data_IF_556974442623
#
_entry.id   IF_556974442623
#
_cell.length_a   1.000
_cell.length_b   1.000
_cell.length_c   1.000
_cell.angle_alpha   90.00
_cell.angle_beta   90.00
_cell.angle_gamma   90.00
#
_symmetry.space_group_name_H-M   'P 1'
#
loop_
_entity.id
_entity.type
_entity.pdbx_description
1 polymer ?
#
# COMPACT_ATOMS: atom_id res chain seq x y z
N UNK A 1 -14.13 11.63 -8.12
CA UNK A 1 -13.91 10.27 -7.89
C UNK A 1 -13.63 9.39 -9.32
N UNK A 2 -11.91 8.85 -8.99
CA UNK A 2 -11.65 8.50 -10.69
C UNK A 2 -10.94 6.86 -10.39
N UNK A 3 -12.07 6.03 -11.16
CA UNK A 3 -11.58 4.93 -10.81
C UNK A 3 -10.16 4.09 -11.59
N UNK A 4 -9.79 3.38 -11.02
CA UNK A 4 -8.72 2.87 -11.53
C UNK A 4 -8.58 2.40 -13.00
N UNK A 5 -10.25 1.84 -13.37
CA UNK A 5 -10.51 1.32 -14.78
C UNK A 5 -10.45 2.40 -15.74
N UNK A 6 -11.12 3.83 -15.28
CA UNK A 6 -10.74 5.14 -16.19
C UNK A 6 -9.76 5.13 -15.73
N UNK A 7 -8.63 5.28 -14.92
CA UNK A 7 -7.04 6.01 -15.09
C UNK A 7 -6.38 5.10 -15.99
N UNK A 8 -6.49 3.72 -15.56
CA UNK A 8 -5.62 2.49 -16.64
C UNK A 8 -6.60 3.38 -18.34
N UNK A 9 -7.78 3.60 -18.58
CA UNK A 9 -7.98 3.86 -19.99
C UNK A 9 -7.42 5.29 -20.34
N UNK A 10 -7.74 6.35 -19.36
CA UNK A 10 -7.51 7.77 -19.88
C UNK A 10 -6.11 7.78 -20.08
N UNK A 11 -5.11 7.60 -18.86
CA UNK A 11 -3.83 8.54 -18.53
C UNK A 11 -2.81 6.88 -18.42
N UNK A 12 -2.16 6.67 -19.71
CA UNK A 12 -0.97 5.91 -19.88
C UNK A 12 0.05 6.37 -20.27
N UNK A 13 1.47 6.18 -18.73
CA UNK A 13 2.48 6.74 -18.79
C UNK A 13 3.32 6.01 -19.19
N UNK A 14 4.28 5.76 -20.21
CA UNK A 14 4.82 4.87 -20.94
C UNK A 14 6.11 4.13 -19.73
N UNK A 15 5.94 2.86 -19.35
CA UNK A 15 7.34 2.39 -18.35
C UNK A 15 6.75 2.75 -17.22
N UNK A 16 5.09 2.53 -16.55
CA UNK A 16 4.75 2.52 -16.06
C UNK A 16 3.10 1.99 -15.67
N UNK A 17 3.41 1.07 -14.35
CA UNK A 17 1.92 0.27 -13.79
C UNK A 17 1.20 1.55 -12.53
N UNK A 18 -0.56 1.52 -13.16
CA UNK A 18 -0.70 1.13 -11.66
C UNK A 18 -0.89 0.59 -10.59
N UNK A 19 -0.49 0.67 -9.52
CA UNK A 19 -0.19 0.02 -8.41
C UNK A 19 -1.45 0.30 -6.88
N UNK A 20 -2.06 -0.86 -7.09
CA UNK A 20 -2.95 -0.48 -5.45
C UNK A 20 -2.41 -0.79 -4.18
N UNK A 21 -2.05 0.43 -3.26
CA UNK A 21 -1.37 0.46 -2.09
C UNK A 21 -2.51 -0.39 -1.45
N UNK A 22 -3.69 -0.73 -1.34
CA UNK A 22 -4.11 -2.02 -0.58
C UNK A 22 -4.43 -2.80 -1.15
N UNK A 23 -4.01 -3.89 -1.74
CA UNK A 23 -3.92 -4.95 -2.65
C UNK A 23 -5.11 -5.44 -3.30
N UNK A 24 -6.04 -5.55 -4.23
CA UNK A 24 -7.09 -6.39 -4.07
C UNK A 24 -7.54 -7.66 -3.68
N UNK A 25 -5.94 -8.29 -3.57
CA UNK A 25 -5.75 -9.60 -3.01
C UNK A 25 -6.83 -10.04 -1.73
N UNK A 26 -5.91 -8.81 -0.92
CA UNK A 26 -6.06 -8.59 0.46
C UNK A 26 -7.81 -8.38 0.88
N UNK A 27 -8.28 -7.21 -0.34
CA UNK A 27 -9.65 -6.47 -0.29
C UNK A 27 -10.46 -7.36 -0.42
N UNK A 28 -10.08 -8.85 -1.06
CA UNK A 28 -11.18 -10.01 -1.74
C UNK A 28 -10.98 -10.71 -0.55
N UNK A 29 -10.59 -11.01 0.45
CA UNK A 29 -10.15 -11.61 1.17
C UNK A 29 -11.35 -12.31 2.41
N UNK A 30 -11.95 -13.54 2.50
CA UNK A 30 -13.30 -13.39 3.11
C UNK A 30 -12.71 -13.48 4.65
N UNK A 31 -11.78 -13.20 5.45
CA UNK A 31 -11.75 -12.79 6.70
C UNK A 31 -11.69 -11.84 6.90
N UNK A 32 -11.56 -10.49 5.77
CA UNK A 32 -11.41 -9.47 5.92
C UNK A 32 -12.63 -8.06 5.33
N UNK A 33 -13.47 -9.47 4.47
CA UNK A 33 -15.04 -8.88 3.87
C UNK A 33 -15.81 -8.15 4.99
N UNK A 34 -15.84 -7.86 6.70
CA UNK A 34 -16.30 -6.96 7.42
C UNK A 34 -16.21 -5.62 7.35
N UNK A 35 -14.45 -5.94 7.35
CA UNK A 35 -13.83 -4.44 7.46
C UNK A 35 -14.07 -3.66 6.56
N UNK A 36 -13.84 -4.03 5.08
CA UNK A 36 -13.90 -3.64 4.07
C UNK A 36 -15.28 -3.20 3.98
N UNK A 37 -16.47 -3.63 4.14
CA UNK A 37 -17.70 -3.28 4.41
C UNK A 37 -17.76 -1.54 4.60
N UNK A 38 -17.70 -1.83 6.05
CA UNK A 38 -17.09 -1.17 7.12
C UNK A 38 -16.70 0.28 6.23
N UNK A 39 -15.23 0.42 5.99
CA UNK A 39 -14.64 1.39 5.80
C UNK A 39 -15.43 1.68 4.29
N UNK A 40 -16.03 1.30 3.51
CA UNK A 40 -16.73 1.78 2.20
C UNK A 40 -18.06 2.27 2.93
N UNK A 41 -18.59 1.92 3.99
CA UNK A 41 -19.94 2.63 4.60
C UNK A 41 -19.16 3.82 4.96
N UNK A 42 -17.89 4.27 5.35
CA UNK A 42 -16.95 5.30 6.51
C UNK A 42 -16.37 6.24 5.27
N UNK A 43 -16.81 5.95 4.02
CA UNK A 43 -16.77 6.89 2.54
C UNK A 43 -15.17 6.55 1.83
N UNK A 44 -14.60 5.10 2.76
CA UNK A 44 -13.27 4.85 2.03
C UNK A 44 -13.06 4.19 0.69
N UNK A 45 -12.94 4.66 -0.62
CA UNK A 45 -12.97 4.01 -1.87
C UNK A 45 -12.27 3.06 -2.08
N UNK A 46 -11.60 2.12 -2.10
CA UNK A 46 -10.91 1.04 -2.85
C UNK A 46 -10.32 1.64 -3.94
N UNK A 47 -11.67 1.91 -5.29
CA UNK A 47 -11.20 1.93 -6.45
C UNK A 47 -11.24 3.11 -7.23
N UNK A 48 -11.03 4.18 -6.03
CA UNK A 48 -10.80 5.54 -5.98
C UNK A 48 -9.02 5.67 -6.11
N UNK A 49 -8.69 5.93 -7.26
CA UNK A 49 -7.04 6.15 -7.37
C UNK A 49 -6.77 6.90 -6.76
N UNK A 50 -7.21 7.97 -6.60
CA UNK A 50 -6.34 9.62 -5.65
C UNK A 50 -6.37 8.39 -4.31
N UNK A 51 -7.32 7.86 -3.82
CA UNK A 51 -6.94 7.19 -2.32
C UNK A 51 -6.30 5.91 -2.76
N UNK A 52 -6.45 5.05 -3.21
CA UNK A 52 -5.76 4.17 -3.01
C UNK A 52 -4.91 3.33 -3.86
N UNK A 53 -4.33 4.97 -5.21
CA UNK A 53 -3.45 4.53 -6.27
C UNK A 53 -2.39 5.09 -6.35
N UNK A 54 -1.34 4.65 -6.95
CA UNK A 54 0.07 5.41 -7.51
C UNK A 54 0.22 4.78 -9.06
N UNK A 55 1.02 5.38 -9.47
CA UNK A 55 1.84 4.88 -10.70
C UNK A 55 3.63 4.48 -9.98
N UNK A 56 3.43 3.29 -10.76
CA UNK A 56 5.14 2.66 -9.69
C UNK A 56 5.95 1.84 -11.36
N UNK A 57 7.20 2.40 -11.43
CA UNK A 57 8.02 2.08 -12.55
C UNK A 57 7.83 0.52 -13.36
N UNK A 58 7.47 0.15 -14.47
CA UNK A 58 7.70 -0.80 -14.74
C UNK A 58 8.72 -1.59 -15.84
N UNK A 59 9.86 -0.62 -15.90
CA UNK A 59 11.13 -0.45 -16.61
C UNK A 59 12.71 -0.44 -15.52
N UNK A 60 13.23 -0.59 -15.63
CA UNK A 60 14.56 -0.64 -14.78
C UNK A 60 15.28 1.01 -15.16
N UNK A 61 14.84 1.32 -16.15
CA UNK A 61 15.83 2.70 -16.34
C UNK A 61 14.48 3.60 -15.51
N UNK A 62 12.93 3.76 -15.72
CA UNK A 62 12.51 4.41 -15.08
C UNK A 62 12.45 4.25 -13.06
N UNK A 63 12.50 2.89 -12.77
CA UNK A 63 12.92 2.58 -11.76
C UNK A 63 13.79 3.82 -10.81
N UNK A 64 15.06 3.47 -12.00
CA UNK A 64 16.49 4.49 -11.48
C UNK A 64 16.06 5.89 -11.82
N UNK A 65 15.46 6.24 -12.63
CA UNK A 65 15.76 7.60 -13.25
C UNK A 65 14.46 8.42 -11.95
N UNK A 66 13.78 7.84 -11.50
CA UNK A 66 12.31 8.20 -10.57
C UNK A 66 12.90 7.87 -8.52
N UNK A 67 13.86 7.09 -8.76
CA UNK A 67 14.10 6.26 -7.35
C UNK A 67 12.99 5.98 -7.19
N UNK A 68 12.20 4.58 -7.36
CA UNK A 68 10.91 4.40 -6.91
C UNK A 68 11.41 2.71 -7.29
N UNK A 69 10.37 2.06 -6.56
CA UNK A 69 10.24 0.53 -6.55
C UNK A 69 9.88 -0.14 -8.00
N UNK A 70 10.79 -0.91 -8.40
CA UNK A 70 10.13 -1.73 -9.46
C UNK A 70 8.91 -2.18 -9.64
N UNK A 71 8.00 -2.17 -10.13
CA UNK A 71 6.81 -3.09 -10.05
C UNK A 71 6.49 -4.03 -11.45
N UNK A 72 6.77 -5.03 -11.19
CA UNK A 72 6.96 -6.44 -12.03
C UNK A 72 6.34 -7.62 -11.23
N UNK A 73 5.65 -7.94 -11.88
CA UNK A 73 4.45 -9.18 -11.27
C UNK A 73 3.99 -8.86 -10.09
N UNK A 74 3.62 -10.27 -9.38
CA UNK A 74 3.01 -10.14 -7.75
C UNK A 74 3.91 -9.71 -6.60
N UNK A 75 3.85 -9.68 -5.55
CA UNK A 75 4.77 -8.91 -4.54
C UNK A 75 3.95 -10.04 -3.34
N UNK A 76 4.45 -10.64 -3.13
CA UNK A 76 3.58 -11.81 -2.22
C UNK A 76 4.50 -11.18 -0.47
N UNK A 77 5.51 -10.34 -0.60
CA UNK A 77 5.81 -10.14 0.51
C UNK A 77 5.36 -8.80 0.78
N UNK A 78 5.16 -8.07 0.42
CA UNK A 78 4.19 -6.51 0.27
C UNK A 78 3.02 -7.03 0.48
N UNK A 79 2.19 -7.74 -0.28
CA UNK A 79 0.95 -8.69 0.38
C UNK A 79 0.92 -8.89 1.88
N UNK A 80 1.69 -9.53 2.23
CA UNK A 80 2.20 -10.20 3.67
C UNK A 80 2.13 -9.30 4.84
N UNK A 81 2.87 -8.28 4.13
CA UNK A 81 3.23 -7.45 4.81
C UNK A 81 1.58 -6.34 5.60
N UNK A 82 1.34 -5.86 4.35
CA UNK A 82 -0.27 -5.68 4.40
C UNK A 82 -1.77 -6.14 5.35
N UNK A 83 -1.67 -7.29 4.74
CA UNK A 83 -2.02 -8.36 5.35
C UNK A 83 -2.06 -8.26 7.20
N UNK A 84 -1.00 -8.52 7.74
CA UNK A 84 -0.43 -8.50 8.81
C UNK A 84 -0.87 -7.03 9.73
N UNK A 85 -0.68 -6.01 8.90
CA UNK A 85 -1.13 -4.72 9.56
C UNK A 85 -2.48 -4.25 9.85
N UNK A 86 -3.35 -4.63 8.50
CA UNK A 86 -4.90 -4.74 8.54
C UNK A 86 -5.07 -5.68 9.47
N UNK A 87 -4.39 -7.03 9.84
CA UNK A 87 -5.41 -8.21 10.70
C UNK A 87 -5.37 -7.31 12.26
N UNK A 88 -3.88 -6.70 12.42
CA UNK A 88 -3.45 -6.07 13.94
C UNK A 88 -4.64 -5.22 14.13
N UNK A 89 -5.42 -4.03 13.21
CA UNK A 89 -6.43 -3.27 13.83
C UNK A 89 -7.70 -3.94 13.19
N UNK A 90 -7.95 -4.96 12.40
CA UNK A 90 -9.42 -5.53 11.98
C UNK A 90 -10.38 -5.80 13.18
N UNK A 91 -9.68 -6.44 14.62
CA UNK A 91 -10.52 -5.96 16.00
C UNK A 91 -11.22 -4.92 16.46
N UNK A 92 -10.48 -4.11 16.15
CA UNK A 92 -10.45 -2.25 16.67
C UNK A 92 -12.00 -2.02 16.71
N UNK A 93 -12.24 -1.07 17.30
CA UNK A 93 -13.64 -0.16 16.84
C UNK A 93 -13.71 0.40 15.67
N UNK A 94 -14.88 0.80 15.08
CA UNK A 94 -15.10 0.99 13.51
C UNK A 94 -14.17 2.79 13.77
N UNK A 95 -14.49 3.53 14.37
CA UNK A 95 -13.60 4.63 13.98
C UNK A 95 -12.48 4.59 13.82
N UNK A 96 -11.38 4.22 15.22
CA UNK A 96 -10.22 3.27 15.09
C UNK A 96 -9.75 3.04 14.20
N UNK A 97 -10.74 1.71 13.19
CA UNK A 97 -10.46 1.28 12.00
C UNK A 97 -10.42 1.76 11.21
N UNK A 98 -11.60 3.43 10.74
CA UNK A 98 -11.38 4.25 9.36
C UNK A 98 -9.89 4.76 9.65
N UNK A 99 -9.44 4.92 11.18
CA UNK A 99 -8.35 6.19 10.84
C UNK A 99 -6.95 5.11 10.60
N UNK A 100 -6.76 3.94 11.22
CA UNK A 100 -5.57 3.07 10.84
C UNK A 100 -5.75 2.83 9.68
N UNK A 101 -6.93 2.51 8.77
CA UNK A 101 -6.54 2.45 7.35
C UNK A 101 -6.15 3.31 6.63
N UNK A 102 -6.47 4.63 6.73
CA UNK A 102 -6.01 5.91 6.41
C UNK A 102 -4.70 6.14 6.64
N UNK A 103 -3.90 5.74 8.17
CA UNK A 103 -3.00 5.64 8.19
C UNK A 103 -1.95 4.83 7.26
N UNK A 104 -2.44 3.50 7.73
CA UNK A 104 -1.44 2.23 6.71
C UNK A 104 -1.12 2.72 5.06
N UNK A 105 -2.25 3.34 4.54
CA UNK A 105 -2.53 3.77 2.96
C UNK A 105 -1.40 4.80 2.98
N UNK A 106 -1.30 5.64 3.75
CA UNK A 106 -0.84 6.90 3.78
C UNK A 106 0.53 6.53 4.36
N UNK A 107 1.03 5.73 5.13
CA UNK A 107 2.14 5.33 5.49
C UNK A 107 3.08 4.64 4.49
N UNK A 108 2.09 3.57 3.49
CA UNK A 108 2.54 2.71 2.49
C UNK A 108 2.70 3.33 1.55
N UNK A 109 1.84 4.79 1.15
CA UNK A 109 2.06 5.39 -0.26
C UNK A 109 3.48 6.37 -0.01
N UNK A 110 3.88 6.42 0.99
CA UNK A 110 5.19 7.94 1.48
C UNK A 110 7.00 6.15 1.23
N UNK A 111 6.17 5.25 1.87
CA UNK A 111 7.69 4.08 2.06
C UNK A 111 7.45 3.77 0.95
N UNK A 112 6.51 3.45 -0.09
CA UNK A 112 6.58 3.35 -1.91
C UNK A 112 7.58 4.82 -2.45
N UNK A 113 7.09 5.65 -2.31
CA UNK A 113 8.30 7.02 -3.09
C UNK A 113 9.64 7.41 -2.07
N UNK A 114 9.78 6.69 -1.47
CA UNK A 114 10.97 6.36 -0.76
C UNK A 114 11.52 5.21 -1.20
N UNK A 115 11.26 4.76 -1.92
CA UNK A 115 11.39 3.41 -2.44
C UNK A 115 12.41 2.11 -1.23
N UNK A 116 11.23 2.57 0.05
CA UNK A 116 11.68 1.68 1.43
C UNK A 116 11.19 0.18 1.00
N UNK A 117 10.10 -0.19 0.11
CA UNK A 117 9.09 -1.27 0.20
C UNK A 117 9.43 -2.06 -0.93
N UNK A 118 10.21 -3.23 -1.07
CA UNK A 118 10.72 -4.07 -2.35
C UNK A 118 9.49 -4.31 -2.92
N UNK A 119 8.76 -4.10 -4.43
CA UNK A 119 7.98 -5.09 -5.01
C UNK A 119 8.64 -6.10 -5.87
N UNK A 120 10.00 -6.78 -5.72
CA UNK A 120 10.20 -7.58 -6.48
C UNK A 120 9.80 -8.95 -6.02
N UNK A 121 9.29 -9.39 -7.37
CA UNK A 121 9.17 -11.00 -7.19
C UNK A 121 10.42 -11.60 -6.99
N UNK A 122 10.75 -12.75 -5.63
CA UNK A 122 12.00 -13.24 -5.90
C UNK A 122 13.10 -12.33 -5.02
N UNK A 123 13.04 -11.14 -4.79
CA UNK A 123 13.79 -10.37 -3.49
C UNK A 123 13.87 -11.69 -2.47
N UNK A 124 14.77 -11.74 -1.72
CA UNK A 124 14.90 -12.39 -0.78
C UNK A 124 14.06 -11.70 0.23
N UNK A 125 13.15 -12.00 0.86
CA UNK A 125 12.61 -11.22 2.43
C UNK A 125 13.40 -10.56 3.01
N UNK A 126 13.83 -9.17 2.72
CA UNK A 126 14.98 -7.91 3.62
C UNK A 126 14.59 -8.72 4.86
N UNK A 127 13.56 -8.99 4.93
CA UNK A 127 13.06 -9.19 6.90
C UNK A 127 13.28 -10.53 7.76
N UNK A 128 14.28 -10.92 7.46
CA UNK A 128 14.52 -12.74 7.42
C UNK A 128 14.93 -12.19 9.07
N UNK A 129 14.57 -11.35 9.57
CA UNK A 129 14.79 -11.06 11.42
C UNK A 129 13.74 -10.65 11.86
N UNK A 130 13.49 -10.71 12.99
CA UNK A 130 12.38 -10.03 13.93
C UNK A 130 13.19 -8.30 13.99
N UNK A 131 13.80 -8.19 14.08
CA UNK A 131 14.78 -6.99 14.21
C UNK A 131 14.84 -6.21 12.68
N UNK A 132 14.77 -6.94 11.70
CA UNK A 132 14.44 -6.01 10.50
C UNK A 132 12.72 -5.86 10.22
N UNK A 133 12.02 -6.79 11.11
CA UNK A 133 10.79 -6.21 11.07
C UNK A 133 10.54 -4.96 12.09
N UNK A 134 11.29 -5.36 12.97
CA UNK A 134 11.43 -3.80 14.25
C UNK A 134 12.14 -2.39 13.47
N UNK A 135 12.73 -2.19 12.58
CA UNK A 135 13.29 -1.17 12.17
C UNK A 135 12.91 -0.71 10.76
N UNK A 136 11.12 -1.83 10.07
CA UNK A 136 10.52 -0.91 9.43
C UNK A 136 9.44 -1.02 10.39
N UNK A 137 8.77 -0.85 11.17
CA UNK A 137 7.83 -0.20 12.24
C UNK A 137 8.34 0.55 12.21
N UNK A 138 9.50 0.75 13.18
CA UNK A 138 9.82 2.19 13.60
C UNK A 138 10.33 3.20 12.42
N UNK A 139 10.69 2.74 11.13
CA UNK A 139 10.50 3.56 10.09
C UNK A 139 9.34 3.94 10.21
N UNK A 140 8.35 2.77 9.80
CA UNK A 140 6.82 3.45 9.36
C UNK A 140 6.12 4.48 10.34
N UNK A 141 6.88 4.35 11.88
CA UNK A 141 6.40 5.26 13.29
C UNK A 141 7.22 6.40 13.18
N UNK A 142 8.33 6.35 12.90
CA UNK A 142 8.78 7.57 12.82
C UNK A 142 8.36 8.67 11.23
N UNK A 143 8.06 7.43 10.10
CA UNK A 143 6.73 8.59 9.22
C UNK A 143 5.76 8.87 9.55
N UNK A 144 5.25 8.53 10.42
CA UNK A 144 3.98 8.59 11.05
C UNK A 144 3.67 10.26 12.21
N UNK A 145 5.50 10.04 13.18
CA UNK A 145 5.44 11.10 14.02
C UNK A 145 5.64 12.31 13.32
N UNK A 146 6.21 12.73 11.70
CA UNK A 146 6.46 13.54 11.06
C UNK A 146 5.55 14.43 10.41
N UNK A 147 5.01 13.40 10.20
CA UNK A 147 3.42 14.28 9.95
C UNK A 147 2.74 15.39 10.55
N UNK A 148 2.73 16.57 10.08
CA UNK A 148 1.86 17.75 11.06
C UNK A 148 0.60 17.00 11.29
N UNK A 149 0.21 16.62 12.33
CA UNK A 149 -1.19 16.77 12.97
C UNK A 149 -2.30 18.28 12.46
N UNK A 150 -3.31 17.73 11.35
CA UNK A 150 -4.39 19.18 11.52
C UNK A 150 -5.62 18.67 12.47
#
# INVERSE_FOLDING_TARGET
MLSFREVKKRVKIPGFHCHHIIPLEIIDKAAFRPLFRTMRELGFDFDDFHQNGMYLPCTEANAAAFRLPLHRGPHPVYNQLVCERIAAFDRQRRDSQLFEMQQLQSGLKAALRRNELPLRKGSRNPFTSDADFECMEIAAYRLWNLLPSH
#
